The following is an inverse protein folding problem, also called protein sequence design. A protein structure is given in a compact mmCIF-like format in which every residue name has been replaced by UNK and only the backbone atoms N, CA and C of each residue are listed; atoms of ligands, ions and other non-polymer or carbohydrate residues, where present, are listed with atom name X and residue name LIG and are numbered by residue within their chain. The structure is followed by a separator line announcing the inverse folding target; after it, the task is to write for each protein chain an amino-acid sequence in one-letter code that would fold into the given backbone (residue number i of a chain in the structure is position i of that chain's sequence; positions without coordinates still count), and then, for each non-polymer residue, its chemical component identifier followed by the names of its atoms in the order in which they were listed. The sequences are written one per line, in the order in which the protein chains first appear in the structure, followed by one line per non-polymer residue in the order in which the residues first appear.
data_IF_580689359807
#
_entry.id   IF_580689359807
#
_cell.length_a   1.000
_cell.length_b   1.000
_cell.length_c   1.000
_cell.angle_alpha   90.00
_cell.angle_beta   90.00
_cell.angle_gamma   90.00
#
_symmetry.space_group_name_H-M   'P 1'
#
loop_
_entity.id
_entity.type
_entity.pdbx_description
1 polymer ?
#
# COMPACT_ATOMS: atom_id res chain seq x y z
N UNK A 1 7.54 -16.94 -31.24
CA UNK A 1 5.99 -16.11 -31.38
C UNK A 1 5.51 -16.78 -30.21
N UNK A 2 5.83 -17.91 -29.23
CA UNK A 2 5.08 -18.44 -28.50
C UNK A 2 4.71 -17.81 -27.15
N UNK A 3 6.15 -17.65 -26.74
CA UNK A 3 6.39 -17.17 -25.33
C UNK A 3 5.54 -15.39 -24.90
N UNK A 4 5.78 -14.81 -26.43
CA UNK A 4 4.32 -13.44 -26.06
C UNK A 4 2.98 -13.61 -25.97
N UNK A 5 2.06 -14.88 -26.16
CA UNK A 5 0.99 -14.83 -25.59
C UNK A 5 1.06 -15.41 -24.67
N UNK A 6 1.86 -16.20 -23.89
CA UNK A 6 1.90 -16.68 -22.58
C UNK A 6 1.75 -15.60 -21.21
N UNK A 7 1.92 -14.18 -21.86
CA UNK A 7 1.85 -13.55 -20.78
C UNK A 7 0.94 -12.43 -20.85
N UNK A 8 -0.08 -12.51 -21.74
CA UNK A 8 -1.17 -11.38 -21.69
C UNK A 8 -2.39 -11.33 -20.40
N UNK A 9 -2.18 -10.57 -20.26
CA UNK A 9 -3.76 -10.81 -19.12
C UNK A 9 -4.81 -10.96 -19.74
N UNK A 10 -5.67 -11.73 -18.74
CA UNK A 10 -6.84 -12.33 -19.64
C UNK A 10 -7.68 -11.42 -18.74
N UNK A 11 -7.81 -10.79 -17.30
CA UNK A 11 -8.50 -10.03 -16.89
C UNK A 11 -7.90 -8.70 -16.05
N UNK A 12 -8.71 -7.73 -15.58
CA UNK A 12 -8.13 -6.86 -14.54
C UNK A 12 -8.87 -6.37 -13.62
N UNK A 13 -7.84 -6.23 -12.61
CA UNK A 13 -8.80 -5.80 -11.18
C UNK A 13 -9.26 -4.12 -11.12
N UNK A 14 -10.20 -4.06 -10.74
CA UNK A 14 -10.34 -2.78 -9.87
C UNK A 14 -10.43 -2.74 -8.34
N UNK A 15 -9.94 -2.00 -7.75
CA UNK A 15 -10.38 -2.15 -6.19
C UNK A 15 -10.86 -0.13 -5.92
N UNK A 16 -11.94 -0.22 -5.70
CA UNK A 16 -12.84 0.67 -5.34
C UNK A 16 -13.32 0.51 -3.68
N UNK A 17 -12.96 2.00 -2.67
CA UNK A 17 -13.28 1.49 -1.33
C UNK A 17 -14.11 3.30 -0.94
N UNK A 18 -14.82 2.83 -0.03
CA UNK A 18 -15.61 3.99 0.86
C UNK A 18 -15.27 4.39 1.85
N UNK A 19 -15.78 5.60 2.43
CA UNK A 19 -15.40 5.34 4.10
C UNK A 19 -16.20 4.88 4.79
N UNK A 20 -15.90 4.60 5.85
CA UNK A 20 -16.49 3.90 7.10
C UNK A 20 -18.20 4.71 6.70
N UNK A 21 -19.31 3.74 6.84
CA UNK A 21 -20.68 4.87 7.09
C UNK A 21 -21.00 5.00 5.83
N UNK A 22 -20.45 5.76 4.94
CA UNK A 22 -20.77 6.03 4.09
C UNK A 22 -22.06 6.32 2.78
N UNK A 23 -22.08 4.44 2.79
CA UNK A 23 -22.82 4.15 1.83
C UNK A 23 -22.92 2.65 2.86
N UNK A 24 -23.90 2.26 1.57
CA UNK A 24 -24.63 0.75 2.17
C UNK A 24 -23.85 -0.11 1.08
N UNK A 25 -24.05 -1.52 1.34
CA UNK A 25 -23.55 -2.54 0.56
C UNK A 25 -24.42 -2.69 -0.85
N UNK A 26 -25.42 -2.14 -1.27
CA UNK A 26 -25.88 -2.31 -2.52
C UNK A 26 -25.99 -0.70 -2.87
N UNK A 27 -25.59 0.26 -2.27
CA UNK A 27 -25.10 1.57 -3.23
C UNK A 27 -24.10 1.22 -3.49
N UNK A 28 -22.83 0.62 -2.82
CA UNK A 28 -20.97 0.82 -3.29
C UNK A 28 -21.02 -0.27 -4.37
N UNK A 29 -22.40 -1.24 -4.53
CA UNK A 29 -22.32 -2.24 -5.54
C UNK A 29 -23.00 -1.17 -6.99
N UNK A 30 -23.59 -0.52 -6.47
CA UNK A 30 -24.42 -0.20 -7.76
C UNK A 30 -23.35 1.11 -8.44
N UNK A 31 -22.80 2.04 -6.94
CA UNK A 31 -21.36 2.71 -7.72
C UNK A 31 -20.70 2.03 -8.35
N UNK A 32 -19.68 1.11 -7.81
CA UNK A 32 -19.21 0.00 -8.53
C UNK A 32 -19.35 -0.40 -9.85
N UNK A 33 -20.79 -0.96 -10.45
CA UNK A 33 -21.45 -1.38 -12.01
C UNK A 33 -21.02 -0.05 -12.64
N UNK A 34 -21.54 1.34 -12.48
CA UNK A 34 -22.01 2.49 -13.02
C UNK A 34 -20.19 3.02 -13.08
N UNK A 35 -19.02 2.72 -12.01
CA UNK A 35 -17.32 3.15 -12.42
C UNK A 35 -17.30 2.16 -13.51
N UNK A 36 -17.30 0.48 -13.13
CA UNK A 36 -17.51 -0.29 -14.42
C UNK A 36 -17.77 0.02 -15.75
N UNK A 37 -19.03 -0.03 -16.02
CA UNK A 37 -19.56 0.72 -17.37
C UNK A 37 -19.21 2.04 -18.10
N UNK A 38 -18.62 2.94 -17.11
CA UNK A 38 -18.18 4.26 -18.05
C UNK A 38 -16.46 3.96 -17.75
N UNK A 39 -15.90 3.44 -16.99
CA UNK A 39 -14.50 2.63 -18.06
C UNK A 39 -14.52 1.90 -19.09
N UNK A 40 -15.16 0.62 -19.08
CA UNK A 40 -15.06 -0.36 -20.07
C UNK A 40 -16.30 0.36 -20.98
N UNK A 41 -16.31 1.49 -21.25
CA UNK A 41 -17.43 2.09 -22.25
C UNK A 41 -18.51 0.89 -22.83
N UNK A 42 -19.03 0.17 -21.32
CA UNK A 42 -19.88 -1.02 -22.02
C UNK A 42 -19.58 -2.14 -23.02
N UNK A 43 -18.08 -2.04 -23.30
CA UNK A 43 -17.38 -3.32 -24.58
C UNK A 43 -16.85 -4.08 -23.32
N UNK A 44 -16.45 -4.61 -22.22
CA UNK A 44 -16.13 -5.38 -21.64
C UNK A 44 -16.79 -6.00 -20.71
N UNK A 45 -17.25 -7.91 -20.58
CA UNK A 45 -17.99 -8.57 -19.56
C UNK A 45 -16.80 -7.79 -18.12
N UNK A 46 -17.97 -7.44 -17.65
CA UNK A 46 -17.07 -7.43 -16.45
C UNK A 46 -18.42 -8.10 -14.75
N UNK A 47 -18.10 -7.84 -13.90
CA UNK A 47 -18.82 -8.16 -12.21
C UNK A 47 -18.11 -7.44 -11.79
N UNK A 48 -19.38 -7.03 -10.42
CA UNK A 48 -18.51 -6.33 -9.07
C UNK A 48 -19.34 -7.60 -8.19
N UNK A 49 -17.79 -7.31 -7.29
CA UNK A 49 -18.05 -7.58 -5.56
C UNK A 49 -18.14 -6.87 -4.97
N UNK A 50 -18.90 -6.81 -4.19
CA UNK A 50 -19.14 -5.67 -2.81
C UNK A 50 -18.75 -6.78 -1.36
N UNK A 51 -17.64 -6.15 -1.32
CA UNK A 51 -17.19 -6.81 0.28
C UNK A 51 -17.95 -5.74 1.60
N UNK A 52 -18.32 -6.47 2.64
CA UNK A 52 -18.39 -6.11 3.97
C UNK A 52 -17.47 -6.60 5.02
N UNK A 53 -17.13 -6.95 4.80
CA UNK A 53 -15.88 -7.96 6.48
C UNK A 53 -14.99 -7.11 6.63
N UNK A 54 -14.56 -6.25 5.98
CA UNK A 54 -13.77 -4.82 7.06
C UNK A 54 -14.49 -3.50 7.06
N UNK A 55 -14.02 -2.83 8.83
CA UNK A 55 -14.83 -1.61 8.75
C UNK A 55 -15.08 -0.44 7.83
N UNK A 56 -14.62 -0.94 6.07
CA UNK A 56 -15.07 -0.17 5.59
C UNK A 56 -15.79 -1.03 4.19
N UNK A 57 -16.56 -0.38 3.33
CA UNK A 57 -17.13 -0.81 2.03
C UNK A 57 -16.28 -1.32 1.01
N UNK A 58 -15.91 -2.39 0.71
CA UNK A 58 -15.35 -1.79 -1.04
C UNK A 58 -15.62 -2.96 -1.96
N UNK A 59 -15.24 -2.36 -2.76
CA UNK A 59 -15.87 -3.40 -4.32
C UNK A 59 -14.28 -3.86 -5.07
N UNK A 60 -14.72 -5.14 -5.38
CA UNK A 60 -14.11 -5.45 -6.21
C UNK A 60 -14.21 -5.52 -7.32
N UNK A 61 -13.70 -5.08 -8.33
CA UNK A 61 -14.60 -4.86 -10.33
C UNK A 61 -13.61 -5.62 -10.98
N UNK A 62 -13.86 -6.71 -11.41
CA UNK A 62 -12.80 -7.63 -12.70
C UNK A 62 -13.50 -7.29 -14.21
N UNK A 63 -12.83 -7.33 -14.90
CA UNK A 63 -13.32 -6.74 -16.35
C UNK A 63 -12.45 -8.02 -17.35
N UNK A 64 -12.82 -8.44 -18.27
CA UNK A 64 -12.35 -9.33 -19.17
C UNK A 64 -11.55 -8.49 -20.01
N UNK A 65 -10.45 -8.95 -20.26
CA UNK A 65 -9.05 -8.24 -21.05
C UNK A 65 -9.97 -8.28 -22.58
N UNK A 66 -10.75 -8.76 -22.56
CA UNK A 66 -11.50 -9.25 -24.36
C UNK A 66 -12.59 -8.36 -24.42
N UNK A 67 -12.79 -8.02 -25.53
CA UNK A 67 -14.20 -7.34 -25.95
C UNK A 67 -15.40 -8.07 -26.31
N UNK A 68 -16.69 -8.17 -26.24
CA UNK A 68 -17.36 -9.02 -26.50
C UNK A 68 -17.66 -9.18 -27.99
N UNK A 69 -17.13 -8.46 -28.81
CA UNK A 69 -16.79 -8.48 -29.87
C UNK A 69 -16.24 -9.24 -30.43
N UNK A 70 -14.73 -9.16 -29.74
CA UNK A 70 -13.79 -9.88 -30.19
C UNK A 70 -12.83 -9.20 -30.63
N UNK A 71 -13.25 -7.65 -30.97
CA UNK A 71 -12.68 -7.03 -31.87
C UNK A 71 -11.24 -6.64 -31.35
N UNK A 72 -10.97 -6.58 -30.02
CA UNK A 72 -9.71 -5.98 -29.77
C UNK A 72 -9.75 -6.41 -28.26
N UNK A 73 -8.15 -6.66 -27.21
CA UNK A 73 -8.09 -6.33 -25.98
C UNK A 73 -7.67 -5.24 -25.29
N UNK A 74 -8.18 -4.94 -24.17
CA UNK A 74 -8.15 -3.70 -23.22
C UNK A 74 -6.44 -3.41 -23.10
N UNK A 75 -6.33 -2.72 -23.40
CA UNK A 75 -4.99 -1.98 -23.43
C UNK A 75 -4.90 -0.80 -22.11
N UNK A 76 -4.02 -1.34 -21.34
CA UNK A 76 -3.35 -0.80 -19.86
C UNK A 76 -2.40 0.19 -20.15
N UNK A 77 -2.61 1.39 -20.14
CA UNK A 77 -1.79 2.76 -20.85
C UNK A 77 -1.01 3.49 -19.96
N UNK A 78 0.16 4.15 -19.90
CA UNK A 78 0.68 4.92 -18.88
C UNK A 78 -0.14 6.31 -18.85
N UNK A 79 -0.68 6.17 -17.37
CA UNK A 79 -1.51 6.96 -16.28
C UNK A 79 -3.07 6.38 -16.48
N UNK A 80 -3.22 5.27 -16.73
CA UNK A 80 -4.44 4.52 -16.57
C UNK A 80 -5.14 4.65 -15.47
N UNK A 81 -4.23 4.59 -14.24
CA UNK A 81 -4.19 4.51 -12.81
C UNK A 81 -4.89 5.90 -12.38
N UNK A 82 -3.97 7.05 -13.18
CA UNK A 82 -4.68 8.58 -12.70
C UNK A 82 -6.25 8.52 -13.69
N UNK A 83 -6.71 7.62 -14.91
CA UNK A 83 -7.38 8.56 -15.30
C UNK A 83 -8.87 7.43 -14.65
N UNK A 84 -8.05 6.04 -14.04
CA UNK A 84 -9.32 5.21 -13.41
C UNK A 84 -10.02 6.10 -12.18
N UNK A 85 -8.94 6.88 -11.04
CA UNK A 85 -8.89 7.59 -10.52
C UNK A 85 -10.33 8.57 -10.16
N UNK A 86 -9.49 9.36 -11.48
CA UNK A 86 -10.89 10.64 -11.56
C UNK A 86 -12.12 10.19 -12.15
N UNK A 87 -12.22 9.01 -12.86
CA UNK A 87 -13.38 8.61 -13.46
C UNK A 87 -14.28 8.31 -11.76
N UNK A 88 -13.43 7.54 -11.36
CA UNK A 88 -14.49 7.07 -9.44
C UNK A 88 -14.81 8.25 -9.17
N UNK A 89 -13.37 9.08 -8.74
CA UNK A 89 -13.74 10.96 -7.67
C UNK A 89 -15.38 11.25 -8.23
N UNK A 90 -15.14 11.37 -9.75
CA UNK A 90 -16.32 11.86 -10.56
C UNK A 90 -17.54 11.14 -10.64
N UNK A 91 -17.77 9.73 -10.11
CA UNK A 91 -18.50 9.03 -9.57
C UNK A 91 -18.98 9.37 -8.58
N UNK A 92 -18.66 9.26 -7.71
CA UNK A 92 -18.45 9.74 -6.24
C UNK A 92 -19.28 10.69 -5.99
N UNK A 93 -18.67 11.78 -6.32
CA UNK A 93 -19.07 13.22 -6.38
C UNK A 93 -20.43 13.30 -6.59
N UNK A 94 -21.15 12.56 -7.68
CA UNK A 94 -22.23 12.92 -8.48
C UNK A 94 -22.88 11.90 -7.40
N UNK A 95 -22.82 10.90 -7.10
CA UNK A 95 -23.69 10.31 -5.77
C UNK A 95 -23.16 10.89 -4.48
N UNK A 96 -22.90 12.17 -4.19
CA UNK A 96 -22.89 13.08 -3.02
C UNK A 96 -21.92 12.64 -1.99
N UNK A 97 -20.80 11.73 -2.13
CA UNK A 97 -19.58 10.76 -1.75
C UNK A 97 -18.69 11.67 -1.20
N UNK A 98 -17.70 11.37 -0.54
CA UNK A 98 -16.48 12.00 -0.46
C UNK A 98 -15.49 11.48 -1.46
N UNK A 99 -14.25 12.12 -1.60
CA UNK A 99 -13.23 12.35 -2.18
C UNK A 99 -12.14 12.35 -1.76
N UNK A 100 -10.91 11.95 -1.72
CA UNK A 100 -9.14 12.45 -1.73
C UNK A 100 -9.10 13.87 -1.94
N UNK A 101 -8.99 15.16 -1.61
CA UNK A 101 -8.84 16.24 -2.14
C UNK A 101 -7.53 16.24 -2.80
N UNK A 102 -6.52 15.64 -1.92
CA UNK A 102 -5.12 15.64 -1.95
C UNK A 102 -4.66 14.77 -1.69
N UNK A 103 -4.64 13.67 -2.68
CA UNK A 103 -4.23 12.42 -2.78
C UNK A 103 -2.09 12.42 -2.63
N UNK A 104 -1.89 11.53 -1.93
CA UNK A 104 -0.58 11.42 -1.71
C UNK A 104 0.61 10.81 -2.84
N UNK A 105 0.86 11.47 -3.56
CA UNK A 105 1.27 10.98 -5.03
C UNK A 105 2.97 9.69 -5.07
N UNK A 106 3.12 10.48 -3.59
CA UNK A 106 4.55 9.38 -3.07
C UNK A 106 4.27 9.30 -1.75
N UNK A 107 3.71 7.95 -1.12
CA UNK A 107 4.07 7.40 0.09
C UNK A 107 5.58 7.22 0.69
N UNK A 108 6.05 8.07 1.61
CA UNK A 108 7.16 8.35 2.04
C UNK A 108 7.46 7.14 3.17
N UNK A 109 6.03 5.94 3.39
CA UNK A 109 5.57 5.41 4.07
C UNK A 109 6.27 4.18 3.47
N UNK A 110 7.12 3.31 4.55
CA UNK A 110 6.97 1.89 4.22
C UNK A 110 6.05 1.04 4.18
N UNK A 111 5.96 0.00 3.35
CA UNK A 111 5.26 -1.18 3.58
C UNK A 111 4.92 -1.99 4.96
N UNK A 112 3.83 -1.45 5.22
CA UNK A 112 3.69 -2.72 6.92
C UNK A 112 2.84 -3.61 6.48
N UNK A 113 3.52 -4.94 6.59
CA UNK A 113 2.44 -6.21 7.04
C UNK A 113 1.32 -5.95 7.57
N UNK A 114 -0.16 -6.18 7.08
CA UNK A 114 -1.48 -5.92 8.25
C UNK A 114 -1.63 -6.30 9.28
N UNK A 115 -1.09 -7.56 9.62
CA UNK A 115 -0.75 -7.86 10.97
C UNK A 115 0.13 -6.88 11.89
N UNK A 116 1.03 -6.29 11.06
CA UNK A 116 2.17 -5.11 12.00
C UNK A 116 1.18 -3.65 12.15
N UNK A 117 0.44 -3.31 11.08
CA UNK A 117 -0.25 -2.41 10.96
C UNK A 117 -1.46 -2.10 12.19
N UNK A 118 -2.02 -3.44 12.19
CA UNK A 118 -2.85 -3.30 13.70
C UNK A 118 -2.34 -4.00 14.80
N UNK A 119 -0.85 -3.93 15.08
CA UNK A 119 -0.67 -4.36 16.09
C UNK A 119 -0.84 -5.56 16.31
N UNK A 120 -1.19 -6.67 15.42
CA UNK A 120 -1.26 -7.87 16.23
C UNK A 120 0.58 -8.76 16.02
N UNK A 121 1.11 -8.37 15.12
CA UNK A 121 2.33 -9.01 14.72
C UNK A 121 3.39 -7.61 15.75
N UNK A 122 4.69 -8.34 16.02
CA UNK A 122 5.41 -7.16 16.81
C UNK A 122 6.47 -6.96 15.85
N UNK A 123 6.75 -5.77 16.30
CA UNK A 123 7.60 -4.62 14.79
C UNK A 123 8.74 -5.69 14.64
N UNK A 124 9.44 -5.64 13.41
CA UNK A 124 10.68 -5.78 12.77
C UNK A 124 11.36 -5.89 13.74
N UNK A 125 12.70 -6.62 13.44
CA UNK A 125 13.59 -6.39 13.94
C UNK A 125 14.72 -4.31 13.22
N UNK A 126 14.28 -4.35 12.09
CA UNK A 126 14.39 -2.78 11.53
C UNK A 126 13.80 -1.89 12.13
N UNK A 127 12.56 -2.53 12.91
CA UNK A 127 11.61 -1.15 13.15
C UNK A 127 11.98 -0.97 14.54
N UNK A 128 12.19 -2.07 15.44
CA UNK A 128 12.79 -2.09 16.54
C UNK A 128 14.23 -1.10 16.95
N UNK A 129 15.01 -1.36 16.07
CA UNK A 129 16.19 -0.74 16.47
C UNK A 129 15.86 0.90 15.62
N UNK A 130 14.75 0.77 14.81
CA UNK A 130 14.84 2.25 14.54
C UNK A 130 14.28 3.25 16.16
N UNK A 131 12.93 2.20 16.31
CA UNK A 131 12.16 2.94 17.22
C UNK A 131 13.18 3.68 18.84
N UNK A 132 14.01 2.13 19.03
CA UNK A 132 15.19 2.86 19.54
C UNK A 132 16.12 3.96 19.74
N UNK A 133 16.80 4.09 18.26
CA UNK A 133 16.74 4.99 17.85
C UNK A 133 16.27 6.34 17.93
N UNK A 134 14.94 6.54 17.60
CA UNK A 134 14.47 7.21 17.87
C UNK A 134 14.54 7.90 19.58
N UNK A 135 14.08 6.76 20.58
CA UNK A 135 14.02 7.28 22.14
C UNK A 135 15.30 7.68 22.27
N UNK A 136 16.44 7.36 22.01
CA UNK A 136 17.87 7.83 22.43
C UNK A 136 18.20 9.13 21.78
N UNK A 137 18.10 9.09 21.13
CA UNK A 137 17.62 11.03 19.92
C UNK A 137 16.91 11.73 20.99
N UNK A 138 15.79 11.27 21.34
CA UNK A 138 14.73 12.13 22.19
C UNK A 138 15.65 12.62 23.56
N UNK A 139 16.38 11.83 23.89
CA UNK A 139 17.33 12.40 25.08
C UNK A 139 18.92 13.16 24.72
N UNK A 140 18.64 13.70 23.55
CA UNK A 140 19.80 14.59 23.33
C UNK A 140 21.17 14.36 23.68
N UNK A 141 21.18 13.16 23.05
CA UNK A 141 23.00 12.19 23.38
C UNK A 141 23.74 13.53 22.79
N UNK A 142 24.94 14.17 24.05
CA UNK A 142 26.11 15.30 23.52
C UNK A 142 26.59 14.83 22.34
N UNK A 143 26.93 13.23 22.17
CA UNK A 143 28.18 12.89 21.45
C UNK A 143 27.76 11.49 20.71
N UNK A 144 28.53 11.11 19.91
CA UNK A 144 27.62 9.64 19.19
C UNK A 144 28.15 8.54 20.19
N UNK A 145 29.38 8.84 20.98
CA UNK A 145 30.05 7.90 22.04
C UNK A 145 28.66 7.94 23.03
N UNK A 146 28.18 8.88 23.84
CA UNK A 146 26.81 8.83 24.79
C UNK A 146 25.30 8.02 23.84
N UNK A 147 25.45 8.74 22.49
CA UNK A 147 24.13 7.77 21.80
C UNK A 147 24.50 6.28 21.47
N UNK A 148 26.24 6.16 21.65
CA UNK A 148 25.93 4.49 21.70
C UNK A 148 25.95 3.97 22.56
N UNK A 149 26.23 4.29 23.88
CA UNK A 149 26.14 4.34 25.34
C UNK A 149 24.13 3.73 25.78
N UNK A 150 23.07 5.07 25.39
CA UNK A 150 22.09 5.37 25.29
C UNK A 150 21.63 3.69 24.33
N UNK A 151 21.87 3.72 23.55
CA UNK A 151 21.30 1.91 22.70
C UNK A 151 21.80 0.94 23.11
N UNK A 152 23.22 1.39 24.01
CA UNK A 152 23.56 -0.21 24.73
C UNK A 152 22.30 -0.44 26.09
N UNK A 153 22.39 0.02 27.28
CA UNK A 153 21.43 0.87 28.11
C UNK A 153 20.17 0.18 27.42
N UNK A 154 19.71 0.26 26.15
CA UNK A 154 18.27 0.22 25.91
C UNK A 154 18.21 -1.38 25.54
N UNK A 155 19.69 -2.24 25.42
CA UNK A 155 19.66 -3.81 25.50
C UNK A 155 19.84 -3.86 23.95
N UNK A 156 20.55 -3.22 23.17
CA UNK A 156 20.86 -3.49 21.36
C UNK A 156 22.92 -3.12 21.74
N UNK A 157 23.45 -4.35 21.41
CA UNK A 157 24.51 -4.37 21.03
C UNK A 157 24.73 -3.97 19.44
N UNK A 158 25.96 -2.94 19.62
CA UNK A 158 26.41 -2.11 18.66
C UNK A 158 27.92 -2.72 18.13
N UNK A 159 27.62 -2.90 16.86
CA UNK A 159 29.19 -3.32 16.26
C UNK A 159 29.27 -2.36 15.07
N UNK A 160 30.64 -1.82 14.96
CA UNK A 160 31.34 -0.99 14.05
C UNK A 160 31.77 -1.57 13.43
N UNK A 161 31.64 -1.53 11.87
CA UNK A 161 31.93 -2.34 10.77
C UNK A 161 33.12 -1.17 9.88
N UNK A 162 34.14 -1.80 9.14
CA UNK A 162 34.81 -1.12 8.01
C UNK A 162 33.82 -0.13 7.42
N UNK A 163 34.54 1.38 6.98
CA UNK A 163 34.01 2.23 6.33
C UNK A 163 33.11 2.98 7.05
N UNK A 164 32.48 2.99 8.50
CA UNK A 164 31.74 3.50 9.10
C UNK A 164 30.56 3.20 9.17
N UNK A 165 30.17 1.68 8.88
CA UNK A 165 29.02 1.08 8.99
C UNK A 165 28.80 0.73 10.47
N UNK A 166 27.11 0.77 10.92
CA UNK A 166 26.96 0.47 11.71
C UNK A 166 26.04 -0.67 12.23
N UNK A 167 25.68 -1.66 12.98
CA UNK A 167 25.03 -2.79 12.95
C UNK A 167 24.65 -3.30 14.23
N UNK A 168 23.28 -3.15 15.36
CA UNK A 168 22.63 -2.84 15.75
C UNK A 168 22.46 -4.28 16.33
N UNK A 169 22.41 -5.13 17.00
CA UNK A 169 21.56 -6.14 17.36
C UNK A 169 20.57 -6.22 18.30
N UNK A 170 19.79 -7.06 18.50
CA UNK A 170 17.86 -6.74 18.91
C UNK A 170 17.92 -7.53 20.28
N UNK A 171 17.67 -7.56 21.32
CA UNK A 171 17.42 -8.58 22.21
C UNK A 171 16.77 -9.69 21.51
N UNK A 172 17.37 -10.73 21.66
CA UNK A 172 16.31 -12.07 21.01
C UNK A 172 17.15 -12.53 20.29
N UNK A 173 17.90 -11.84 19.30
CA UNK A 173 18.02 -11.88 17.41
C UNK A 173 19.53 -12.21 17.49
N UNK A 174 19.65 -13.32 16.36
CA UNK A 174 20.72 -14.22 16.38
C UNK A 174 21.71 -13.53 14.76
N UNK A 175 20.77 -12.44 14.19
CA UNK A 175 21.47 -11.62 13.11
C UNK A 175 21.66 -10.14 13.35
N UNK A 176 22.85 -9.48 13.39
CA UNK A 176 22.62 -7.82 13.09
C UNK A 176 22.56 -7.35 12.14
N UNK A 177 21.19 -6.02 12.27
CA UNK A 177 20.26 -5.24 11.85
C UNK A 177 21.98 -3.74 11.02
N UNK A 178 21.56 -4.24 9.96
CA UNK A 178 22.36 -2.43 9.49
C UNK A 178 21.65 -1.77 8.74
N UNK A 179 21.63 -0.51 9.25
CA UNK A 179 20.89 0.69 9.14
C UNK A 179 22.09 1.38 8.22
N UNK A 180 21.55 1.78 6.99
CA UNK A 180 22.31 2.55 6.18
C UNK A 180 21.58 4.76 6.53
N UNK A 181 22.24 5.21 6.57
CA UNK A 181 21.86 6.70 6.27
C UNK A 181 19.93 7.07 5.19
N UNK A 182 20.44 6.52 4.32
CA UNK A 182 19.27 6.51 3.24
C UNK A 182 17.82 5.86 3.81
N UNK A 183 18.03 5.00 5.04
CA UNK A 183 17.02 4.49 5.63
C UNK A 183 17.00 4.93 6.87
N UNK A 184 17.04 5.81 7.30
CA UNK A 184 16.70 6.58 8.48
C UNK A 184 15.69 8.01 8.64
#
# INVERSE_FOLDING_TARGET
ASDVYKRQALFFQIRQAFLPGEVTAEEANRIGYETAMRWTKGKYQFFVCTHTDKAHIHNHIYFNATAFDRSRKFHNFIGSSFALRRLSDRVCIEHELSVIQNPCQHSKGRFLHYGQWIGEKPPSAKQRVRLAILAALEKKPTDFADFLRLMEESGFSVKQGRGGVISFLAPGQEKPTRLRASTL
#
